data_IF_711626214336
#
_entry.id   IF_711626214336
#
_cell.length_a   1.000
_cell.length_b   1.000
_cell.length_c   1.000
_cell.angle_alpha   90.00
_cell.angle_beta   90.00
_cell.angle_gamma   90.00
#
_symmetry.space_group_name_H-M   'P 1'
#
loop_
_entity.id
_entity.type
_entity.pdbx_description
1 polymer ?
#
# COMPACT_ATOMS: atom_id res chain seq x y z
N UNK A 1 -16.53 -11.13 -0.52
CA UNK A 1 -15.84 -10.08 -1.60
C UNK A 1 -14.51 -10.93 -2.11
N UNK A 2 -13.55 -11.67 -1.43
CA UNK A 2 -12.40 -12.31 -1.86
C UNK A 2 -13.01 -13.38 -2.79
N UNK A 3 -14.60 -13.76 -3.24
CA UNK A 3 -14.60 -14.85 -3.84
C UNK A 3 -15.42 -14.40 -5.16
N UNK A 4 -15.86 -12.99 -4.86
CA UNK A 4 -16.34 -12.37 -6.33
C UNK A 4 -14.98 -11.51 -7.28
N UNK A 5 -14.16 -11.53 -6.29
CA UNK A 5 -12.84 -10.93 -7.07
C UNK A 5 -12.11 -12.18 -7.77
N UNK A 6 -12.19 -13.40 -7.44
CA UNK A 6 -11.51 -14.32 -7.47
C UNK A 6 -12.52 -15.16 -9.22
N UNK A 7 -13.83 -14.87 -9.33
CA UNK A 7 -14.37 -14.96 -10.12
C UNK A 7 -14.26 -13.91 -11.20
N UNK A 8 -14.41 -13.48 -10.99
CA UNK A 8 -14.19 -11.82 -11.95
C UNK A 8 -12.51 -12.08 -12.57
N UNK A 9 -11.93 -12.82 -12.05
CA UNK A 9 -10.25 -12.62 -12.31
C UNK A 9 -10.25 -14.08 -13.56
N UNK A 10 -11.01 -15.25 -13.11
CA UNK A 10 -10.96 -16.34 -13.48
C UNK A 10 -11.68 -16.28 -15.01
N UNK A 11 -12.85 -15.19 -15.15
CA UNK A 11 -13.64 -14.77 -16.15
C UNK A 11 -12.54 -14.23 -17.15
N UNK A 12 -11.69 -13.56 -17.15
CA UNK A 12 -10.49 -12.86 -17.94
C UNK A 12 -9.28 -13.71 -18.18
N UNK A 13 -9.85 -14.44 -19.36
CA UNK A 13 -8.50 -14.92 -19.57
C UNK A 13 -8.31 -15.61 -20.76
N UNK A 14 -8.69 -15.21 -21.68
CA UNK A 14 -8.45 -15.98 -23.19
C UNK A 14 -7.89 -14.26 -24.58
N UNK A 15 -6.85 -14.03 -24.69
CA UNK A 15 -6.71 -13.38 -26.26
C UNK A 15 -6.10 -11.86 -25.15
N UNK A 16 -5.85 -11.23 -26.23
CA UNK A 16 -4.77 -9.89 -26.24
C UNK A 16 -5.46 -9.04 -25.63
N UNK A 17 -7.10 -8.61 -25.31
CA UNK A 17 -7.38 -7.63 -25.23
C UNK A 17 -7.94 -8.07 -23.86
N UNK A 18 -7.86 -9.04 -23.54
CA UNK A 18 -7.82 -9.72 -21.94
C UNK A 18 -6.86 -9.49 -21.24
N UNK A 19 -5.37 -9.18 -21.79
CA UNK A 19 -4.79 -8.64 -21.29
C UNK A 19 -4.48 -7.53 -20.57
N UNK A 20 -4.99 -6.63 -21.91
CA UNK A 20 -5.09 -5.37 -21.22
C UNK A 20 -6.40 -4.62 -20.50
N UNK A 21 -7.51 -5.78 -20.25
CA UNK A 21 -8.37 -6.01 -19.08
C UNK A 21 -7.90 -6.22 -17.76
N UNK A 22 -7.16 -6.99 -17.88
CA UNK A 22 -6.06 -7.98 -16.55
C UNK A 22 -5.28 -6.85 -16.25
N UNK A 23 -4.63 -6.11 -16.80
CA UNK A 23 -3.98 -5.06 -16.50
C UNK A 23 -4.48 -3.54 -15.90
N UNK A 24 -5.55 -2.98 -16.43
CA UNK A 24 -7.03 -2.16 -15.82
C UNK A 24 -7.41 -2.42 -14.19
N UNK A 25 -7.52 -3.96 -14.22
CA UNK A 25 -7.97 -4.61 -13.14
C UNK A 25 -6.80 -4.61 -11.97
N UNK A 26 -5.73 -5.21 -12.23
CA UNK A 26 -4.41 -5.29 -11.34
C UNK A 26 -4.15 -3.50 -11.33
N UNK A 27 -4.15 -3.01 -11.73
CA UNK A 27 -3.99 -1.21 -11.25
C UNK A 27 -5.11 -0.90 -10.78
N UNK A 28 -6.63 -0.98 -10.35
CA UNK A 28 -7.44 -0.92 -9.80
C UNK A 28 -7.26 -1.25 -8.83
N UNK A 29 -7.23 -2.49 -8.55
CA UNK A 29 -6.59 -3.08 -6.87
C UNK A 29 -5.28 -2.63 -6.50
N UNK A 30 -4.36 -2.56 -6.73
CA UNK A 30 -3.70 -1.73 -6.44
C UNK A 30 -4.50 -0.15 -5.98
N UNK A 31 -4.65 0.36 -6.71
CA UNK A 31 -5.20 1.87 -6.17
C UNK A 31 -6.04 2.06 -5.24
N UNK A 32 -7.20 0.73 -4.95
CA UNK A 32 -7.78 0.47 -3.64
C UNK A 32 -6.90 -0.17 -2.32
N UNK A 33 -6.12 -0.78 -2.35
CA UNK A 33 -5.02 -1.23 -1.59
C UNK A 33 -4.30 0.32 -1.02
N UNK A 34 -3.72 0.71 -1.95
CA UNK A 34 -3.12 2.67 -1.72
C UNK A 34 -3.94 3.42 -1.10
N UNK A 35 -5.33 3.04 -1.12
CA UNK A 35 -6.16 4.09 -0.93
C UNK A 35 -7.09 3.79 0.75
N UNK A 36 -7.02 2.30 0.56
CA UNK A 36 -7.17 1.85 2.32
C UNK A 36 -5.42 1.81 2.98
N UNK A 37 -4.57 1.76 2.54
CA UNK A 37 -3.32 2.04 3.34
C UNK A 37 -3.30 3.55 3.95
N UNK A 38 -4.04 4.63 2.85
CA UNK A 38 -3.67 5.72 3.18
C UNK A 38 -4.90 6.33 4.31
N UNK A 39 -6.40 5.67 4.12
CA UNK A 39 -6.87 5.68 5.26
C UNK A 39 -6.88 5.34 6.63
N UNK A 40 -5.61 3.70 6.47
CA UNK A 40 -5.29 2.89 7.29
C UNK A 40 -4.00 4.61 8.68
N UNK A 41 -3.12 4.87 8.24
CA UNK A 41 -2.19 5.73 8.33
C UNK A 41 -2.94 7.18 8.88
N UNK A 42 -4.05 7.54 8.55
CA UNK A 42 -4.78 8.56 8.89
C UNK A 42 -5.73 8.11 10.59
N UNK A 43 -6.02 6.92 10.38
CA UNK A 43 -6.66 6.34 11.61
C UNK A 43 -5.73 6.41 12.43
N UNK A 44 -4.30 5.95 12.51
CA UNK A 44 -2.96 5.68 13.46
C UNK A 44 -3.09 7.19 13.94
N UNK A 45 -3.20 8.28 13.18
CA UNK A 45 -2.88 9.63 13.53
C UNK A 45 -3.93 10.28 14.21
N UNK A 46 -5.44 9.82 13.99
CA UNK A 46 -5.98 10.62 14.80
C UNK A 46 -6.49 9.33 15.77
N UNK A 47 -5.95 8.84 16.31
CA UNK A 47 -5.44 7.49 16.97
C UNK A 47 -4.87 8.41 18.68
N UNK A 48 -3.77 8.49 17.89
CA UNK A 48 -2.89 9.30 18.77
C UNK A 48 -3.47 10.77 19.50
N UNK A 49 -4.23 11.17 18.05
CA UNK A 49 -4.63 12.96 18.17
C UNK A 49 -5.54 12.70 19.75
N UNK A 50 -6.61 12.07 19.44
CA UNK A 50 -7.76 11.49 20.59
C UNK A 50 -7.27 11.15 21.65
N UNK A 51 -6.30 10.35 21.77
CA UNK A 51 -5.62 9.69 23.31
C UNK A 51 -4.72 10.72 23.80
N UNK A 52 -4.53 12.09 23.07
CA UNK A 52 -3.59 13.08 23.25
C UNK A 52 -1.66 12.50 23.53
N UNK A 53 -1.83 11.56 22.76
CA UNK A 53 -0.33 10.62 22.33
C UNK A 53 0.49 11.74 21.45
N UNK A 54 1.89 11.35 21.86
CA UNK A 54 2.79 12.44 20.72
C UNK A 54 2.81 11.50 19.37
N UNK A 55 2.53 12.04 18.37
CA UNK A 55 3.04 11.73 16.94
C UNK A 55 4.56 11.95 16.71
N UNK A 56 5.29 11.01 16.36
CA UNK A 56 6.87 11.27 16.21
C UNK A 56 6.92 12.22 14.72
N UNK A 57 7.88 12.67 14.37
CA UNK A 57 8.22 13.14 13.13
C UNK A 57 9.71 13.00 12.88
N UNK A 58 10.31 13.88 11.39
CA UNK A 58 11.29 13.57 11.26
C UNK A 58 12.31 14.45 12.54
N UNK A 59 13.64 13.88 12.18
CA UNK A 59 14.34 14.48 13.30
C UNK A 59 13.64 14.14 14.88
N UNK A 60 13.42 13.14 15.02
CA UNK A 60 12.53 12.43 16.18
C UNK A 60 13.43 11.03 16.11
N UNK A 61 14.34 10.81 17.18
CA UNK A 61 15.21 9.29 17.45
C UNK A 61 14.38 8.23 17.18
N UNK A 62 13.02 8.61 17.72
CA UNK A 62 12.18 7.00 17.58
C UNK A 62 11.58 7.19 16.59
N UNK A 63 11.23 8.32 16.06
CA UNK A 63 10.88 8.10 14.44
C UNK A 63 11.53 7.55 13.52
N UNK A 64 12.75 7.46 13.75
CA UNK A 64 13.95 6.98 12.70
C UNK A 64 14.11 5.30 13.29
N UNK A 65 14.01 5.16 14.23
CA UNK A 65 14.00 3.40 15.00
C UNK A 65 13.03 2.83 14.29
N UNK A 66 11.81 3.38 14.41
CA UNK A 66 10.49 2.91 13.86
C UNK A 66 10.16 2.63 12.56
N UNK A 67 11.53 3.72 12.04
CA UNK A 67 11.33 3.27 10.17
C UNK A 67 11.85 2.54 9.61
N UNK A 68 13.13 2.49 10.23
CA UNK A 68 14.49 1.37 10.29
C UNK A 68 13.92 -0.45 10.48
N UNK A 69 13.19 -0.45 11.12
CA UNK A 69 12.78 -1.61 12.14
C UNK A 69 12.50 -2.46 11.01
N UNK A 70 11.48 -2.21 10.13
CA UNK A 70 10.63 -3.02 8.86
C UNK A 70 10.43 -4.12 9.70
N UNK A 71 9.79 -4.22 10.31
CA UNK A 71 9.06 -6.11 11.08
C UNK A 71 8.82 -6.51 10.03
N UNK A 72 9.06 -8.33 10.12
CA UNK A 72 8.81 -9.25 9.11
C UNK A 72 7.27 -9.70 9.61
N UNK A 73 6.91 -9.69 10.87
CA UNK A 73 6.17 -10.78 11.62
C UNK A 73 5.19 -9.31 12.38
N UNK A 74 4.03 -9.90 12.84
CA UNK A 74 3.13 -9.13 13.75
C UNK A 74 3.90 -9.28 15.06
N UNK A 75 4.79 -10.15 15.60
CA UNK A 75 5.07 -10.88 16.35
C UNK A 75 6.74 -9.85 16.74
N UNK A 76 6.88 -9.64 15.99
CA UNK A 76 8.17 -8.66 15.86
C UNK A 76 8.07 -7.10 16.07
N UNK A 77 7.04 -7.15 15.37
CA UNK A 77 6.30 -5.78 15.64
C UNK A 77 5.99 -5.43 17.35
N UNK A 78 5.22 -6.01 18.09
CA UNK A 78 4.99 -6.46 19.07
C UNK A 78 5.80 -6.24 19.99
N UNK A 79 7.14 -7.26 19.80
CA UNK A 79 8.26 -7.13 20.59
C UNK A 79 8.81 -5.94 20.64
N UNK A 80 9.07 -4.95 19.82
CA UNK A 80 9.03 -3.71 19.70
C UNK A 80 8.55 -2.93 20.22
N UNK A 81 7.45 -2.71 20.48
CA UNK A 81 6.03 -1.95 20.56
C UNK A 81 5.91 -1.96 22.23
N UNK A 82 6.14 -3.58 22.78
CA UNK A 82 5.95 -3.48 24.25
C UNK A 82 7.71 -3.84 24.74
N UNK A 83 8.77 -3.53 24.16
CA UNK A 83 10.14 -3.72 24.73
C UNK A 83 10.22 -2.82 26.11
N UNK A 84 10.84 -3.61 27.56
CA UNK A 84 11.01 -2.91 28.73
C UNK A 84 11.69 -1.78 28.27
N UNK A 85 11.89 -0.90 29.31
CA UNK A 85 12.67 0.07 29.36
C UNK A 85 12.63 1.40 28.49
N UNK A 86 11.35 1.27 27.75
CA UNK A 86 11.12 2.41 26.90
C UNK A 86 10.32 3.67 27.55
N UNK A 87 10.84 5.09 27.33
CA UNK A 87 9.97 6.14 27.92
C UNK A 87 8.98 6.35 27.20
N UNK A 88 8.23 6.02 26.17
CA UNK A 88 7.19 6.31 25.87
C UNK A 88 6.03 5.01 25.54
N UNK A 89 5.26 5.48 26.22
CA UNK A 89 3.90 4.35 26.36
C UNK A 89 3.91 3.33 25.22
N UNK A 90 3.31 1.93 25.62
CA UNK A 90 2.81 1.24 24.56
C UNK A 90 2.20 1.58 23.41
N UNK A 91 1.03 2.15 23.56
CA UNK A 91 0.32 2.76 22.64
C UNK A 91 0.22 3.66 21.82
N UNK A 92 1.14 4.36 22.40
CA UNK A 92 2.04 5.33 21.35
C UNK A 92 2.73 5.17 20.59
N UNK A 93 3.54 4.18 21.27
CA UNK A 93 4.81 3.25 20.32
C UNK A 93 3.90 2.55 19.37
N UNK A 94 3.03 1.54 19.78
CA UNK A 94 2.01 1.07 18.73
C UNK A 94 1.60 1.80 17.60
N UNK A 95 0.91 3.05 18.00
CA UNK A 95 0.41 3.55 17.02
C UNK A 95 1.15 4.62 15.99
N UNK A 96 2.03 4.97 16.09
CA UNK A 96 2.99 5.40 15.46
C UNK A 96 4.27 4.71 14.36
N UNK A 97 4.19 3.53 15.06
CA UNK A 97 4.47 2.48 14.14
C UNK A 97 4.05 2.21 13.01
N UNK A 98 2.39 1.78 13.51
CA UNK A 98 1.57 1.79 12.52
C UNK A 98 0.94 2.59 11.37
N UNK A 99 1.17 3.83 12.19
CA UNK A 99 1.26 5.01 10.99
C UNK A 99 2.24 4.84 9.88
N UNK A 100 3.25 4.47 10.51
CA UNK A 100 4.93 4.53 9.92
C UNK A 100 4.73 4.00 8.96
N UNK A 101 4.40 2.07 8.98
CA UNK A 101 4.06 0.70 8.11
C UNK A 101 3.06 1.13 7.58
N UNK A 102 1.77 1.88 6.99
CA UNK A 102 1.21 2.15 6.68
C UNK A 102 1.51 2.80 5.65
N UNK A 103 2.12 4.23 5.98
CA UNK A 103 3.05 5.44 4.91
C UNK A 103 3.81 4.64 3.76
N UNK A 104 4.60 3.85 4.45
CA UNK A 104 5.92 2.81 3.70
C UNK A 104 5.64 2.20 2.57
N UNK A 105 4.39 1.18 3.57
CA UNK A 105 2.77 0.58 2.09
C UNK A 105 2.00 1.19 1.51
N UNK A 106 2.14 2.31 1.52
CA UNK A 106 1.30 3.59 0.51
C UNK A 106 2.57 4.05 -0.33
N UNK A 107 3.65 4.40 -0.13
CA UNK A 107 4.54 4.86 -0.73
C UNK A 107 5.20 3.37 -1.79
N UNK A 108 5.53 2.35 -1.10
CA UNK A 108 5.32 0.96 -1.95
C UNK A 108 4.67 0.70 -3.03
N UNK A 109 3.13 0.82 -3.06
CA UNK A 109 1.99 0.56 -3.65
C UNK A 109 1.95 1.73 -4.47
N UNK A 110 2.33 2.77 -4.22
CA UNK A 110 2.74 4.16 -5.08
C UNK A 110 3.19 3.56 -6.69
N UNK A 111 4.52 2.99 -6.11
CA UNK A 111 5.60 2.70 -7.27
C UNK A 111 5.34 1.48 -7.47
N UNK A 112 4.46 0.60 -7.37
CA UNK A 112 3.78 -0.08 -8.10
C UNK A 112 2.86 -0.08 -8.85
N UNK A 113 1.76 1.26 -8.59
CA UNK A 113 1.00 1.89 -9.23
C UNK A 113 1.71 2.35 -10.55
N UNK A 114 2.71 3.06 -10.68
CA UNK A 114 3.64 3.86 -11.57
C UNK A 114 4.18 2.55 -12.44
N UNK A 115 4.46 1.99 -11.91
CA UNK A 115 5.20 0.73 -13.25
C UNK A 115 3.97 0.01 -13.53
N UNK A 116 2.85 -0.45 -13.09
CA UNK A 116 1.49 -1.24 -13.68
C UNK A 116 1.01 -0.11 -15.04
N UNK A 117 1.21 1.14 -14.36
CA UNK A 117 0.74 2.08 -15.47
C UNK A 117 1.57 2.40 -16.76
N UNK A 118 2.91 2.15 -16.26
CA UNK A 118 4.28 2.20 -17.62
C UNK A 118 4.17 0.86 -18.36
N UNK A 119 3.96 -0.33 -17.68
CA UNK A 119 3.64 -1.83 -18.60
C UNK A 119 1.75 -1.38 -19.37
N UNK A 120 1.00 -0.74 -18.67
CA UNK A 120 0.27 -0.67 -19.51
C UNK A 120 -0.13 0.41 -20.77
N UNK A 121 0.89 0.84 -20.58
CA UNK A 121 1.24 1.91 -21.84
C UNK A 121 2.29 1.66 -23.32
N UNK A 122 3.01 0.90 -22.30
CA UNK A 122 4.03 0.02 -23.25
C UNK A 122 3.67 -0.98 -23.95
N UNK A 123 2.79 -1.61 -23.40
CA UNK A 123 2.35 -3.07 -23.85
C UNK A 123 0.34 -2.48 -24.36
N UNK A 124 -0.22 -2.28 -23.44
CA UNK A 124 -1.90 -2.48 -24.26
C UNK A 124 -2.08 -1.14 -24.74
N UNK A 125 -1.33 0.19 -24.41
CA UNK A 125 -1.47 1.66 -25.45
C UNK A 125 -0.66 0.89 -26.90
N UNK A 126 0.36 0.27 -26.92
CA UNK A 126 0.88 -0.19 -28.36
C UNK A 126 -0.33 -0.79 -28.69
N UNK A 127 -0.96 -1.68 -28.45
CA UNK A 127 -2.19 -2.60 -28.73
C UNK A 127 -2.90 -1.97 -29.60
N UNK A 128 -3.53 -0.59 -28.77
CA UNK A 128 -4.50 -0.02 -29.19
C UNK A 128 -4.36 0.68 -30.43
N UNK A 129 -3.03 1.42 -30.38
CA UNK A 129 -2.37 2.32 -31.28
C UNK A 129 -2.52 1.63 -32.44
N UNK A 130 -1.84 0.27 -32.52
CA UNK A 130 -1.87 -0.70 -33.74
C UNK A 130 -3.04 -1.10 -34.39
N UNK A 131 -4.50 -1.22 -33.75
CA UNK A 131 -5.49 -1.21 -34.19
C UNK A 131 -6.07 -0.17 -35.01
N UNK A 132 -5.84 0.72 -34.22
CA UNK A 132 -6.32 2.30 -34.55
C UNK A 132 -5.57 2.83 -36.17
N UNK A 133 -4.59 2.16 -36.36
CA UNK A 133 -3.70 2.03 -37.77
C UNK A 133 -4.27 1.57 -38.91
N UNK A 134 -4.86 0.34 -38.02
CA UNK A 134 -5.19 -0.25 -39.32
C UNK A 134 -6.50 -0.53 -40.02
N UNK A 135 -6.91 0.21 -38.92
CA UNK A 135 -8.67 0.58 -39.34
C UNK A 135 -8.84 1.88 -39.84
N UNK A 136 -8.06 2.69 -40.40
CA UNK A 136 -7.69 3.96 -41.03
C UNK A 136 -7.23 3.15 -42.30
#
# INVERSE_FOLDING_TARGET
>A
MVQAARSGYQNIGEGSEDSATSKKLEMNLTNVAKSSLGELERDYLKHLQRRNLRQWGKGDRFFDEARELRPETVEQAAAWVNAPGTSQPAEERAANLGAILAAQAHWLTQRLLDRQAQDFEAHGGFSERLYKARNK
#
